data_IF_178741943098
#
_entry.id   IF_178741943098
#
_cell.length_a   1.000
_cell.length_b   1.000
_cell.length_c   1.000
_cell.angle_alpha   90.00
_cell.angle_beta   90.00
_cell.angle_gamma   90.00
#
_symmetry.space_group_name_H-M   'P 1'
#
loop_
_entity.id
_entity.type
_entity.pdbx_description
1 polymer ?
#
# COMPACT_ATOMS: atom_id res chain seq x y z
N UNK A 1 -45.02 -18.07 -10.58
CA UNK A 1 -43.60 -18.03 -10.94
C UNK A 1 -42.98 -17.02 -10.19
N UNK A 2 -41.63 -17.37 -9.54
CA UNK A 2 -41.22 -16.45 -8.69
C UNK A 2 -40.25 -15.60 -8.99
N UNK A 3 -40.52 -14.20 -9.34
CA UNK A 3 -39.76 -13.35 -9.32
C UNK A 3 -38.17 -13.26 -8.98
N UNK A 4 -37.00 -13.96 -9.13
CA UNK A 4 -35.76 -13.94 -8.56
C UNK A 4 -35.62 -12.52 -8.85
N UNK A 5 -35.52 -11.37 -7.79
CA UNK A 5 -35.15 -10.74 -7.90
C UNK A 5 -33.11 -10.85 -8.16
N UNK A 6 -32.57 -10.42 -9.19
CA UNK A 6 -31.03 -10.70 -9.34
C UNK A 6 -30.27 -9.69 -7.96
N UNK A 7 -30.28 -10.34 -6.65
CA UNK A 7 -29.51 -9.47 -5.94
C UNK A 7 -28.07 -9.24 -6.25
N UNK A 8 -28.27 -7.86 -6.45
CA UNK A 8 -26.56 -7.37 -6.86
C UNK A 8 -25.72 -7.23 -5.49
N UNK A 9 -24.40 -7.70 -5.87
CA UNK A 9 -23.52 -6.95 -4.62
C UNK A 9 -23.29 -5.61 -4.06
N UNK A 10 -23.74 -4.99 -5.13
CA UNK A 10 -24.30 -3.61 -4.25
C UNK A 10 -25.36 -3.46 -3.38
N UNK A 11 -26.08 -4.06 -3.40
CA UNK A 11 -27.05 -4.06 -2.17
C UNK A 11 -27.06 -5.34 -0.75
N UNK A 12 -25.98 -5.71 -0.81
CA UNK A 12 -25.33 -6.17 0.57
C UNK A 12 -24.85 -4.69 1.40
N UNK A 13 -25.71 -4.96 2.72
CA UNK A 13 -25.17 -4.14 3.84
C UNK A 13 -23.59 -3.88 3.90
N UNK A 14 -23.00 -2.68 3.87
CA UNK A 14 -21.66 -2.35 4.17
C UNK A 14 -20.81 -3.07 5.20
N UNK A 15 -21.48 -4.03 6.16
CA UNK A 15 -20.66 -4.53 6.74
C UNK A 15 -20.58 -5.69 6.59
N UNK A 16 -21.42 -6.24 5.61
CA UNK A 16 -20.83 -7.47 4.85
C UNK A 16 -20.13 -7.53 3.95
N UNK A 17 -19.82 -6.57 2.88
CA UNK A 17 -19.41 -6.26 2.30
C UNK A 17 -17.93 -6.28 2.88
N UNK A 18 -17.82 -5.33 4.54
CA UNK A 18 -16.52 -5.52 4.67
C UNK A 18 -15.97 -6.72 5.23
N UNK A 19 -16.74 -7.69 5.61
CA UNK A 19 -16.18 -9.00 6.38
C UNK A 19 -16.15 -9.69 5.02
N UNK A 20 -16.50 -9.31 3.56
CA UNK A 20 -15.82 -10.09 2.55
C UNK A 20 -14.81 -9.99 2.33
N UNK A 21 -14.30 -8.38 2.04
CA UNK A 21 -13.13 -7.68 1.94
C UNK A 21 -12.13 -8.20 3.28
N UNK A 22 -12.23 -8.48 3.93
CA UNK A 22 -10.82 -8.98 5.04
C UNK A 22 -10.43 -9.87 4.64
N UNK A 23 -10.96 -11.06 4.45
CA UNK A 23 -10.92 -12.53 3.95
C UNK A 23 -10.32 -12.26 2.21
N UNK A 24 -10.04 -11.42 1.52
CA UNK A 24 -9.58 -11.06 -0.10
C UNK A 24 -8.51 -11.33 0.25
N UNK A 25 -7.82 -11.87 -0.73
CA UNK A 25 -6.15 -11.61 -1.02
C UNK A 25 -5.60 -10.37 -1.15
N UNK A 26 -4.27 -9.70 -0.93
CA UNK A 26 -4.32 -8.85 -0.92
C UNK A 26 -4.39 -8.19 -2.67
N UNK A 27 -3.76 -9.35 -3.35
CA UNK A 27 -3.95 -8.81 -4.86
C UNK A 27 -5.64 -8.41 -5.65
N UNK A 28 -5.74 -9.46 -4.68
CA UNK A 28 -7.51 -9.29 -5.16
C UNK A 28 -7.89 -7.43 -4.58
N UNK A 29 -7.71 -7.35 -3.56
CA UNK A 29 -8.21 -6.44 -3.09
C UNK A 29 -8.29 -5.02 -3.38
N UNK A 30 -6.78 -4.48 -4.82
CA UNK A 30 -6.42 -3.49 -5.66
C UNK A 30 -7.82 -3.97 -6.84
N UNK A 31 -8.02 -4.97 -6.99
CA UNK A 31 -9.16 -5.16 -7.95
C UNK A 31 -10.42 -5.02 -7.59
N UNK A 32 -10.32 -5.09 -6.27
CA UNK A 32 -12.09 -4.93 -5.47
C UNK A 32 -11.61 -3.38 -5.29
N UNK A 33 -10.81 -2.72 -5.09
CA UNK A 33 -11.55 -1.31 -5.22
C UNK A 33 -11.65 -0.59 -6.44
N UNK A 34 -11.15 -1.02 -7.65
CA UNK A 34 -11.92 -0.66 -8.51
C UNK A 34 -13.14 -1.41 -9.50
N UNK A 35 -13.90 -1.91 -8.41
CA UNK A 35 -15.43 -2.39 -8.45
C UNK A 35 -16.73 -1.42 -8.16
N UNK A 36 -16.10 -0.70 -7.50
CA UNK A 36 -16.87 0.40 -7.44
C UNK A 36 -16.76 1.62 -5.84
N UNK A 37 -16.97 2.82 -6.05
CA UNK A 37 -16.39 3.74 -5.11
C UNK A 37 -17.27 3.52 -3.60
N UNK A 38 -17.98 2.39 -3.17
CA UNK A 38 -18.44 1.61 -1.99
C UNK A 38 -17.25 0.90 -1.56
N UNK A 39 -16.95 -0.32 -2.70
CA UNK A 39 -16.16 -1.18 -1.87
C UNK A 39 -14.66 -0.35 -1.69
N UNK A 40 -14.22 0.74 -2.17
CA UNK A 40 -13.20 1.91 -2.41
C UNK A 40 -12.80 2.29 -1.16
N UNK A 41 -14.26 2.97 -1.06
CA UNK A 41 -14.49 3.37 0.20
C UNK A 41 -14.29 2.49 1.85
N UNK A 42 -14.95 1.41 1.96
CA UNK A 42 -14.48 0.54 2.69
C UNK A 42 -13.49 -0.45 2.67
N UNK A 43 -12.58 -0.34 1.60
CA UNK A 43 -10.90 -0.38 1.65
C UNK A 43 -10.09 0.17 2.42
N UNK A 44 -10.11 1.71 1.74
CA UNK A 44 -9.38 2.65 2.12
C UNK A 44 -9.79 3.46 3.52
N UNK A 45 -10.86 2.84 4.39
CA UNK A 45 -10.94 2.76 5.93
C UNK A 45 -10.40 1.87 6.49
N UNK A 46 -10.64 0.83 5.96
CA UNK A 46 -10.09 -0.62 6.76
C UNK A 46 -8.98 -1.29 6.34
N UNK A 47 -7.84 -0.65 5.72
CA UNK A 47 -6.61 -0.86 5.64
C UNK A 47 -5.72 -1.59 6.23
N UNK A 48 -5.81 -0.85 7.69
CA UNK A 48 -5.16 -1.18 8.85
C UNK A 48 -5.82 -2.96 9.00
N UNK A 49 -6.44 -3.40 8.80
CA UNK A 49 -7.04 -4.47 9.41
C UNK A 49 -7.08 -5.51 8.19
N UNK A 50 -6.65 -4.98 7.53
CA UNK A 50 -6.80 -5.95 6.13
C UNK A 50 -5.24 -6.32 5.99
N UNK A 51 -5.39 -8.32 5.26
CA UNK A 51 -4.01 -8.89 5.01
C UNK A 51 -3.44 -7.81 4.25
N UNK A 52 -1.84 -8.08 4.13
CA UNK A 52 -0.67 -7.40 3.65
C UNK A 52 0.36 -8.91 2.52
N UNK A 53 0.24 -8.47 1.70
CA UNK A 53 1.39 -9.18 0.61
C UNK A 53 2.74 -8.56 1.42
N UNK A 54 3.13 -10.05 2.06
CA UNK A 54 4.60 -9.97 2.69
C UNK A 54 5.27 -10.24 1.78
N UNK A 55 6.65 -9.33 1.39
CA UNK A 55 7.50 -8.78 0.54
C UNK A 55 8.91 -8.88 1.15
N UNK A 56 10.03 -9.43 0.83
CA UNK A 56 11.31 -9.06 1.74
C UNK A 56 12.00 -7.38 1.57
N UNK A 57 11.59 -6.85 0.64
CA UNK A 57 12.34 -5.10 0.42
C UNK A 57 11.31 -4.92 -0.56
N UNK A 58 11.16 -3.56 0.05
CA UNK A 58 10.58 -2.62 -0.97
C UNK A 58 11.79 -0.97 -0.70
N UNK A 59 12.21 -0.48 -1.95
CA UNK A 59 13.01 0.02 -2.50
C UNK A 59 12.31 1.61 -2.76
N UNK A 60 12.24 2.65 -2.48
CA UNK A 60 11.36 3.58 -3.11
C UNK A 60 12.85 4.54 -3.25
N UNK A 61 12.47 5.64 -5.05
CA UNK A 61 13.20 6.61 -5.05
C UNK A 61 12.32 7.22 -6.08
N UNK A 62 12.76 8.99 -6.18
CA UNK A 62 12.63 9.42 -6.82
C UNK A 62 13.47 9.91 -8.34
N UNK A 63 12.62 10.00 -9.47
CA UNK A 63 13.43 10.26 -10.30
C UNK A 63 13.91 11.80 -10.39
N UNK A 64 14.76 11.86 -11.12
CA UNK A 64 15.30 13.13 -10.71
C UNK A 64 14.87 14.44 -11.76
N UNK A 65 14.01 13.43 -12.58
CA UNK A 65 13.60 14.65 -13.99
C UNK A 65 12.01 14.57 -13.92
N UNK A 66 11.43 13.89 -13.08
CA UNK A 66 9.96 13.71 -12.95
C UNK A 66 9.39 13.77 -11.49
N UNK A 67 7.98 14.63 -11.53
CA UNK A 67 7.50 14.14 -10.41
C UNK A 67 7.17 12.35 -9.63
N UNK A 68 7.16 11.68 -10.76
CA UNK A 68 7.44 10.35 -10.57
C UNK A 68 8.17 9.39 -9.06
N UNK A 69 7.41 8.77 -8.42
CA UNK A 69 8.01 7.46 -7.76
C UNK A 69 8.77 6.48 -8.80
N UNK A 70 9.89 6.01 -8.16
CA UNK A 70 9.96 4.41 -8.56
C UNK A 70 9.72 3.56 -7.14
N UNK A 71 8.92 2.68 -7.17
CA UNK A 71 9.26 1.56 -6.14
C UNK A 71 9.41 0.36 -7.01
N UNK A 72 10.28 -0.15 -6.40
CA UNK A 72 10.91 -1.76 -6.79
C UNK A 72 10.56 -2.74 -5.56
N UNK A 73 10.02 -3.45 -5.61
CA UNK A 73 9.70 -4.34 -4.64
C UNK A 73 10.33 -5.78 -5.07
N UNK A 74 11.21 -6.40 -4.03
CA UNK A 74 11.51 -7.30 -3.68
C UNK A 74 10.75 -8.47 -3.37
N UNK A 75 10.04 -9.60 -3.90
CA UNK A 75 8.80 -10.77 -3.57
C UNK A 75 9.64 -11.82 -2.62
N UNK A 76 9.02 -12.25 -1.90
CA UNK A 76 9.46 -13.09 -1.17
C UNK A 76 9.12 -14.94 -2.28
N UNK A 77 10.34 -15.06 -2.64
CA UNK A 77 10.24 -16.75 -3.46
C UNK A 77 11.65 -17.33 -3.42
N UNK A 78 11.13 -18.34 -3.22
CA UNK A 78 12.13 -19.48 -2.25
C UNK A 78 12.91 -20.23 -3.09
N UNK A 79 12.94 -19.37 -4.79
CA UNK A 79 14.30 -20.16 -5.45
C UNK A 79 14.91 -18.90 -6.47
N UNK A 80 14.40 -18.29 -6.42
CA UNK A 80 14.72 -17.20 -7.52
C UNK A 80 14.23 -15.39 -6.93
N UNK A 81 15.05 -14.48 -6.62
CA UNK A 81 14.43 -13.12 -6.63
C UNK A 81 13.95 -12.55 -7.47
N UNK A 82 12.71 -12.31 -7.22
CA UNK A 82 11.34 -11.90 -8.16
C UNK A 82 11.10 -10.66 -7.78
N UNK A 83 11.15 -9.21 -8.75
CA UNK A 83 11.14 -8.22 -8.80
C UNK A 83 10.52 -7.20 -9.84
N UNK A 84 9.75 -6.72 -8.99
CA UNK A 84 8.80 -6.52 -9.20
C UNK A 84 8.39 -4.36 -9.47
N UNK A 85 8.93 -3.41 -10.23
CA UNK A 85 9.05 -2.29 -10.51
C UNK A 85 7.76 -1.44 -10.86
N UNK A 86 7.78 -0.50 -9.91
CA UNK A 86 6.10 0.04 -10.01
C UNK A 86 6.49 1.88 -10.20
N UNK A 87 6.51 2.53 -11.70
CA UNK A 87 6.02 4.36 -11.36
C UNK A 87 4.58 4.40 -11.07
N UNK A 88 5.34 5.69 -9.89
CA UNK A 88 4.17 6.33 -9.26
C UNK A 88 3.66 7.74 -9.91
N UNK A 89 3.27 8.09 -11.03
CA UNK A 89 3.37 9.59 -11.13
C UNK A 89 3.17 10.83 -10.62
N UNK A 90 2.43 10.07 -9.31
CA UNK A 90 1.79 11.65 -8.44
C UNK A 90 2.19 10.75 -6.95
N UNK A 91 2.95 11.70 -6.26
CA UNK A 91 4.11 11.57 -4.35
C UNK A 91 2.78 10.93 -4.25
N UNK A 92 0.90 11.64 -3.98
CA UNK A 92 0.04 11.97 -3.30
C UNK A 92 -0.32 9.98 -3.69
N UNK A 93 -0.07 9.55 -4.44
CA UNK A 93 -0.72 8.14 -4.82
C UNK A 93 0.14 7.11 -3.90
N UNK A 94 1.01 7.54 -4.02
CA UNK A 94 1.85 7.03 -3.08
C UNK A 94 1.59 5.63 -1.99
N UNK A 95 1.00 6.05 -1.03
CA UNK A 95 0.45 5.18 -0.22
C UNK A 95 -1.02 4.35 -0.81
N UNK A 96 -1.35 4.74 -2.04
CA UNK A 96 -2.45 3.98 -2.83
C UNK A 96 -1.40 2.59 -2.97
N UNK A 97 -0.46 2.83 -3.40
CA UNK A 97 0.47 1.85 -4.36
C UNK A 97 0.94 1.15 -3.28
N UNK A 98 1.17 0.98 -1.88
CA UNK A 98 2.49 0.75 -0.78
C UNK A 98 1.21 -0.14 0.39
N UNK A 99 0.02 0.40 0.02
CA UNK A 99 -0.62 0.19 1.60
C UNK A 99 -0.58 -1.53 1.46
N UNK A 100 -1.04 -2.43 0.47
CA UNK A 100 -1.17 -3.29 0.25
C UNK A 100 0.32 -4.13 0.91
N UNK A 101 1.66 -3.89 0.87
CA UNK A 101 2.78 -4.84 1.26
C UNK A 101 3.11 -4.20 2.61
N UNK A 102 3.63 -5.94 2.90
CA UNK A 102 4.15 -5.62 4.34
C UNK A 102 5.69 -6.26 4.01
N UNK A 103 6.70 -5.30 3.76
CA UNK A 103 7.70 -5.79 3.69
C UNK A 103 8.68 -5.51 4.99
N UNK A 104 9.62 -6.84 4.67
CA UNK A 104 10.64 -6.83 6.32
C UNK A 104 11.74 -5.49 6.13
N UNK A 105 11.85 -5.26 4.87
CA UNK A 105 12.59 -4.70 4.85
C UNK A 105 12.58 -2.96 3.81
N UNK A 106 12.93 -1.61 4.47
CA UNK A 106 12.20 -0.84 3.85
C UNK A 106 13.41 0.15 3.29
N UNK A 107 13.71 0.78 1.67
CA UNK A 107 14.52 1.76 1.43
C UNK A 107 14.19 2.66 0.90
N UNK A 108 15.06 4.24 1.24
CA UNK A 108 14.43 5.01 1.10
C UNK A 108 15.37 5.89 0.14
N UNK A 109 15.60 6.23 -0.65
CA UNK A 109 16.31 7.50 -1.24
C UNK A 109 15.67 8.71 -1.74
N UNK A 110 15.75 9.57 -0.72
CA UNK A 110 14.64 10.75 -1.14
C UNK A 110 15.75 11.73 -1.44
N UNK A 111 15.80 12.20 -2.33
CA UNK A 111 16.74 13.15 -2.91
C UNK A 111 15.76 14.88 -2.90
N UNK A 112 14.80 14.77 -3.32
CA UNK A 112 13.28 15.56 -3.24
C UNK A 112 12.92 15.59 -2.07
N UNK A 113 11.81 16.63 -1.23
CA UNK A 113 11.25 17.25 -0.35
C UNK A 113 9.80 16.78 -0.61
N UNK A 114 9.26 16.56 -2.10
CA UNK A 114 7.93 15.47 -2.15
C UNK A 114 7.88 14.22 -1.82
N UNK A 115 8.64 13.87 -1.74
CA UNK A 115 8.95 12.09 -1.39
C UNK A 115 8.74 12.21 -0.12
N UNK A 116 9.56 13.13 0.76
CA UNK A 116 10.04 13.63 1.98
C UNK A 116 8.07 13.69 2.79
N UNK A 117 7.06 14.81 2.32
CA UNK A 117 6.37 14.99 2.69
C UNK A 117 4.60 13.85 1.99
N UNK A 118 5.44 12.84 1.19
CA UNK A 118 4.46 12.12 0.83
C UNK A 118 4.43 10.76 1.98
N UNK A 119 5.49 10.50 2.42
CA UNK A 119 5.81 9.75 3.51
C UNK A 119 5.56 9.89 4.47
N UNK A 120 5.80 11.35 5.04
CA UNK A 120 5.41 11.60 5.98
C UNK A 120 3.95 11.59 6.11
N UNK A 121 2.73 11.23 5.08
CA UNK A 121 1.25 11.55 5.65
C UNK A 121 1.15 9.65 5.82
N UNK A 122 2.05 8.82 5.83
CA UNK A 122 1.47 7.22 5.68
C UNK A 122 1.56 7.26 7.10
N UNK A 123 0.44 6.70 7.48
CA UNK A 123 -0.05 6.06 8.68
C UNK A 123 0.99 4.89 9.37
N UNK A 124 1.30 5.24 10.72
CA UNK A 124 2.14 4.64 11.69
C UNK A 124 2.06 3.23 11.48
N UNK A 125 0.83 2.32 11.90
CA UNK A 125 0.51 1.21 11.58
C UNK A 125 1.04 0.32 10.53
N UNK A 126 1.68 1.19 9.41
CA UNK A 126 1.74 0.75 8.16
C UNK A 126 3.25 0.31 8.20
N UNK A 127 4.01 0.94 8.96
CA UNK A 127 5.36 0.38 9.33
C UNK A 127 5.80 -0.22 10.85
N UNK A 128 4.48 -1.13 11.29
CA UNK A 128 5.04 -1.91 12.10
C UNK A 128 5.97 -2.78 11.30
N UNK A 129 6.69 -3.59 12.25
CA UNK A 129 7.42 -4.92 12.23
C UNK A 129 8.32 -4.47 10.86
N UNK A 130 8.61 -3.57 10.36
CA UNK A 130 9.63 -2.90 8.72
C UNK A 130 10.71 -2.70 9.46
N UNK A 131 12.04 -3.08 9.22
CA UNK A 131 12.95 -2.81 9.47
C UNK A 131 13.60 -1.69 8.41
N UNK A 132 13.51 -0.17 8.83
CA UNK A 132 14.06 0.76 7.59
C UNK A 132 15.52 0.86 7.74
N UNK A 133 15.82 1.32 6.27
CA UNK A 133 17.26 2.03 6.17
C UNK A 133 17.49 3.33 4.93
N UNK A 134 16.84 4.16 5.73
CA UNK A 134 17.46 5.32 5.18
C UNK A 134 18.77 5.89 4.52
N UNK A 135 19.23 6.57 3.90
CA UNK A 135 20.57 6.97 3.23
C UNK A 135 20.83 8.43 3.58
N UNK A 136 19.77 9.09 4.16
CA UNK A 136 19.46 10.24 4.23
C UNK A 136 19.29 11.05 5.45
N UNK A 137 20.45 11.62 5.91
CA UNK A 137 20.64 11.69 7.34
C UNK A 137 19.66 12.64 7.86
N UNK A 138 18.64 13.13 7.29
CA UNK A 138 17.26 14.03 8.48
C UNK A 138 16.03 13.08 8.29
N UNK A 139 15.96 11.99 7.26
CA UNK A 139 14.80 11.26 7.44
C UNK A 139 14.41 9.84 8.66
N UNK A 140 15.89 9.68 9.09
CA UNK A 140 16.45 9.06 10.39
C UNK A 140 15.97 9.85 11.67
N UNK A 141 15.67 11.03 11.37
CA UNK A 141 15.27 11.91 13.10
C UNK A 141 13.75 12.08 12.31
N UNK A 142 12.80 12.08 12.02
CA UNK A 142 11.55 12.58 12.07
C UNK A 142 10.65 11.10 11.70
N UNK A 143 11.67 10.08 11.43
CA UNK A 143 10.71 8.65 11.58
C UNK A 143 10.46 7.93 12.82
N UNK A 144 11.81 8.15 13.68
CA UNK A 144 12.58 7.40 15.00
C UNK A 144 11.33 8.29 15.67
N UNK A 145 10.72 9.31 15.86
CA UNK A 145 10.03 10.20 16.36
C UNK A 145 8.30 10.34 16.48
N UNK A 146 8.38 9.21 15.55
CA UNK A 146 6.86 8.70 15.00
C UNK A 146 6.67 6.93 16.17
N UNK A 147 7.78 6.40 16.07
CA UNK A 147 7.88 5.17 17.17
C UNK A 147 7.70 5.01 18.46
N UNK A 148 8.06 6.19 18.95
CA UNK A 148 8.24 6.68 20.57
C UNK A 148 6.45 7.21 21.61
#
# INVERSE_FOLDING_TARGET
>A
MMNGTMASCSDLPPEMIEKILENVDPRSLRKAQAVCSQWREIINRRRHTMQRYRVKEIYISDDHEETAVTLTITHLSPSFESISTLKVDEHKQLFDCLWIFSPRKLTISATRNELRTALEVIPDWWFHDIQMVSFDFLLSFCLIGALS
#
